data_IF_089046482825
#
_entry.id   IF_089046482825
#
_cell.length_a   1.000
_cell.length_b   1.000
_cell.length_c   1.000
_cell.angle_alpha   90.00
_cell.angle_beta   90.00
_cell.angle_gamma   90.00
#
_symmetry.space_group_name_H-M   'P 1'
#
loop_
_entity.id
_entity.type
_entity.pdbx_description
1 polymer ?
#
# COMPACT_ATOMS: atom_id res chain seq x y z
N UNK A 1 -15.84 -22.77 -6.70
CA UNK A 1 -15.69 -23.06 -4.96
C UNK A 1 -16.20 -22.14 -5.21
N UNK A 2 -16.77 -21.77 -3.65
CA UNK A 2 -17.60 -20.96 -3.13
C UNK A 2 -17.18 -19.51 -2.60
N UNK A 3 -16.48 -18.76 -3.05
CA UNK A 3 -16.22 -17.78 -2.77
C UNK A 3 -17.29 -16.99 -1.47
N UNK A 4 -15.92 -16.37 -0.16
CA UNK A 4 -16.58 -16.15 1.15
C UNK A 4 -15.92 -14.71 1.40
N UNK A 5 -16.90 -14.06 2.02
CA UNK A 5 -15.86 -12.78 2.94
C UNK A 5 -14.72 -13.27 3.52
N UNK A 6 -14.49 -14.42 4.23
CA UNK A 6 -13.06 -14.46 4.41
C UNK A 6 -12.30 -14.36 2.95
N UNK A 7 -13.10 -15.32 1.95
CA UNK A 7 -11.97 -15.10 0.70
C UNK A 7 -11.57 -14.19 0.06
N UNK A 8 -12.54 -12.72 0.14
CA UNK A 8 -12.07 -11.38 -0.31
C UNK A 8 -11.10 -11.21 0.89
N UNK A 9 -11.01 -11.21 2.03
CA UNK A 9 -10.12 -10.41 3.19
C UNK A 9 -8.55 -11.14 2.75
N UNK A 10 -8.79 -12.80 3.05
CA UNK A 10 -7.61 -12.99 2.48
C UNK A 10 -6.55 -12.55 0.95
N UNK A 11 -7.79 -12.85 0.07
CA UNK A 11 -7.12 -12.17 -1.22
C UNK A 11 -6.85 -10.30 -1.09
N UNK A 12 -7.66 -9.58 0.01
CA UNK A 12 -7.19 -8.42 0.42
C UNK A 12 -6.05 -8.03 0.67
N UNK A 13 -5.73 -8.98 1.93
CA UNK A 13 -4.67 -9.20 3.06
C UNK A 13 -3.20 -9.32 1.71
N UNK A 14 -2.99 -10.52 1.29
CA UNK A 14 -2.34 -10.99 0.01
C UNK A 14 -2.13 -9.35 -0.67
N UNK A 15 -2.97 -9.11 -1.75
CA UNK A 15 -2.85 -8.59 -2.73
C UNK A 15 -1.97 -6.92 -2.35
N UNK A 16 -2.46 -6.24 -1.19
CA UNK A 16 -2.52 -4.99 -0.78
C UNK A 16 -0.76 -5.06 -0.02
N UNK A 17 -0.08 -6.41 0.50
CA UNK A 17 0.64 -6.63 1.38
C UNK A 17 1.63 -6.46 -0.02
N UNK A 18 1.76 -7.50 -0.79
CA UNK A 18 2.76 -7.34 -2.02
C UNK A 18 2.58 -5.91 -2.66
N UNK A 19 1.45 -5.08 -2.75
CA UNK A 19 1.46 -3.93 -3.65
C UNK A 19 2.16 -2.78 -2.54
N UNK A 20 1.97 -3.10 -1.01
CA UNK A 20 3.11 -2.41 -0.29
C UNK A 20 4.59 -2.70 -0.65
N UNK A 21 5.28 -4.00 -0.23
CA UNK A 21 6.21 -4.29 -0.67
C UNK A 21 6.87 -4.09 -1.82
N UNK A 22 6.22 -4.20 -2.53
CA UNK A 22 6.84 -3.27 -4.40
C UNK A 22 6.98 -1.89 -4.27
N UNK A 23 6.53 -1.07 -3.37
CA UNK A 23 6.25 0.15 -2.94
C UNK A 23 7.48 0.41 -1.99
N UNK A 24 8.01 0.02 -1.16
CA UNK A 24 8.43 0.48 -0.33
C UNK A 24 10.20 -0.70 -1.06
N UNK A 25 9.99 -1.63 -1.73
CA UNK A 25 11.17 -2.27 -2.56
C UNK A 25 11.63 -1.42 -3.40
N UNK A 26 10.49 -0.78 -4.57
CA UNK A 26 11.20 0.75 -5.40
C UNK A 26 11.62 1.43 -4.82
N UNK A 27 11.35 2.26 -3.26
CA UNK A 27 11.90 3.39 -2.73
C UNK A 27 13.41 2.84 -2.11
N UNK A 28 13.57 1.26 -1.65
CA UNK A 28 14.54 1.38 -1.20
C UNK A 28 15.86 0.77 -2.32
N UNK A 29 15.22 0.73 -3.66
CA UNK A 29 16.12 0.48 -4.47
C UNK A 29 16.93 1.94 -5.31
N UNK A 30 15.73 2.73 -5.20
CA UNK A 30 15.73 3.80 -5.27
C UNK A 30 16.80 4.77 -4.53
N UNK A 31 16.73 4.86 -3.56
CA UNK A 31 17.58 5.29 -2.74
C UNK A 31 19.20 4.73 -2.69
N UNK A 32 19.33 3.29 -2.54
CA UNK A 32 20.53 2.26 -2.54
C UNK A 32 21.06 2.94 -4.09
N UNK A 33 20.44 2.76 -5.21
CA UNK A 33 21.25 2.95 -6.32
C UNK A 33 21.56 4.94 -6.49
N UNK A 34 20.91 5.75 -5.93
CA UNK A 34 21.08 7.11 -6.10
C UNK A 34 20.66 7.44 -7.77
N UNK A 35 19.51 6.70 -7.97
CA UNK A 35 18.57 6.95 -8.88
C UNK A 35 16.75 7.12 -9.04
N UNK A 36 16.40 8.03 -9.53
CA UNK A 36 15.00 7.39 -9.39
C UNK A 36 14.16 6.72 -10.08
N UNK A 37 14.62 5.89 -11.27
CA UNK A 37 14.16 4.92 -12.01
C UNK A 37 14.93 3.47 -12.12
N UNK A 38 15.08 2.78 -10.20
CA UNK A 38 15.90 1.82 -10.24
C UNK A 38 15.34 0.49 -11.07
N UNK A 39 14.06 0.32 -10.84
CA UNK A 39 13.51 -0.74 -12.00
C UNK A 39 12.30 0.10 -13.06
N UNK A 40 11.79 -0.47 -13.48
CA UNK A 40 10.68 0.22 -14.27
C UNK A 40 9.42 0.85 -13.79
N UNK A 41 9.48 2.02 -14.19
CA UNK A 41 8.82 2.73 -13.09
C UNK A 41 6.74 2.57 -12.78
N UNK A 42 6.22 1.86 -13.47
CA UNK A 42 5.17 1.25 -13.56
C UNK A 42 4.74 0.27 -12.73
N UNK A 43 5.90 -0.80 -12.18
CA UNK A 43 5.89 -1.70 -11.62
C UNK A 43 4.89 -1.59 -10.39
N UNK A 44 5.20 -0.79 -9.36
CA UNK A 44 4.27 -0.15 -8.62
C UNK A 44 3.02 -0.09 -8.43
N UNK A 45 2.39 0.95 -9.36
CA UNK A 45 1.58 1.03 -9.92
C UNK A 45 0.56 -0.06 -10.23
N UNK A 46 1.31 -1.22 -11.54
CA UNK A 46 0.67 -2.55 -11.80
C UNK A 46 0.18 -3.39 -11.13
N UNK A 47 1.30 -3.63 -10.03
CA UNK A 47 0.90 -4.08 -8.53
C UNK A 47 -0.42 -3.51 -7.76
N UNK A 48 -0.72 -2.12 -7.14
CA UNK A 48 -2.13 -1.78 -7.05
C UNK A 48 -2.87 -2.23 -8.28
N UNK A 49 -2.94 -1.89 -9.10
CA UNK A 49 -4.16 -1.94 -10.23
C UNK A 49 -4.62 -3.98 -10.38
N UNK A 50 -3.33 -4.57 -10.11
CA UNK A 50 -3.48 -5.76 -10.11
C UNK A 50 -4.39 -6.37 -8.84
N UNK A 51 -3.63 -5.37 -7.71
CA UNK A 51 -4.55 -6.09 -6.17
C UNK A 51 -6.13 -5.31 -6.25
N UNK A 52 -6.22 -4.22 -6.72
CA UNK A 52 -7.80 -3.65 -7.24
C UNK A 52 -8.37 -4.47 -8.03
N UNK A 53 -7.89 -4.55 -9.45
CA UNK A 53 -9.14 -5.98 -10.43
C UNK A 53 -9.07 -7.35 -9.78
N UNK A 54 -8.41 -7.84 -8.60
CA UNK A 54 -8.05 -9.17 -8.46
C UNK A 54 -9.24 -9.14 -7.13
N UNK A 55 -9.72 -8.51 -6.27
CA UNK A 55 -10.06 -7.91 -4.93
C UNK A 55 -12.10 -8.02 -5.60
N UNK A 56 -11.61 -6.76 -6.39
CA UNK A 56 -12.97 -7.04 -7.11
C UNK A 56 -13.11 -7.75 -8.26
N UNK A 57 -12.37 -8.83 -8.26
CA UNK A 57 -12.91 -9.52 -9.02
C UNK A 57 -13.74 -10.97 -8.06
N UNK A 58 -12.98 -11.05 -7.12
CA UNK A 58 -13.63 -11.93 -6.12
C UNK A 58 -14.45 -11.83 -5.50
N UNK A 59 -14.90 -10.13 -4.70
CA UNK A 59 -16.06 -9.70 -3.97
C UNK A 59 -16.93 -9.74 -5.34
N UNK A 60 -16.99 -9.76 -6.82
CA UNK A 60 -18.42 -9.89 -7.40
C UNK A 60 -18.20 -11.20 -7.29
N UNK A 61 -17.81 -11.91 -7.74
CA UNK A 61 -17.76 -13.56 -7.96
C UNK A 61 -18.36 -14.27 -6.21
N UNK A 62 -18.05 -13.58 -5.05
CA UNK A 62 -18.51 -14.28 -3.81
C UNK A 62 -19.89 -13.34 -3.72
N UNK A 63 -20.35 -12.41 -4.53
CA UNK A 63 -21.76 -12.00 -4.28
C UNK A 63 -22.07 -10.47 -3.28
N UNK A 64 -22.82 -10.13 -3.28
CA UNK A 64 -23.42 -8.74 -2.37
C UNK A 64 -23.64 -9.27 -1.04
N UNK A 65 -24.04 -10.35 -0.88
CA UNK A 65 -24.07 -10.16 0.56
C UNK A 65 -22.39 -10.86 1.26
N UNK A 66 -21.50 -11.36 0.80
CA UNK A 66 -20.05 -11.56 1.36
C UNK A 66 -18.90 -10.47 0.98
N UNK A 67 -19.57 -9.33 0.00
CA UNK A 67 -19.22 -8.48 -0.35
C UNK A 67 -19.31 -6.94 0.61
N UNK A 68 -20.22 -7.15 1.77
CA UNK A 68 -21.00 -6.64 2.93
C UNK A 68 -19.94 -6.74 3.81
N UNK A 69 -20.45 -7.85 4.18
CA UNK A 69 -19.59 -8.91 5.25
C UNK A 69 -18.22 -8.18 5.27
N UNK A 70 -17.56 -8.97 3.74
CA UNK A 70 -16.23 -7.94 4.02
C UNK A 70 -15.72 -6.99 3.99
N UNK A 71 -16.63 -6.31 4.25
CA UNK A 71 -16.85 -4.47 3.71
C UNK A 71 -17.59 -3.53 5.30
N UNK A 72 -17.38 -4.42 6.39
CA UNK A 72 -18.52 -3.97 7.11
C UNK A 72 -17.75 -2.86 8.06
N UNK A 73 -18.33 -2.56 9.10
CA UNK A 73 -18.08 -1.58 10.15
C UNK A 73 -16.83 -1.65 10.54
N UNK A 74 -15.95 -2.93 10.65
CA UNK A 74 -14.97 -3.25 10.88
C UNK A 74 -13.77 -2.62 10.24
N UNK A 75 -13.87 -3.16 8.76
CA UNK A 75 -12.98 -2.41 7.45
C UNK A 75 -13.09 -1.51 7.43
N UNK A 76 -14.20 -0.48 7.31
CA UNK A 76 -14.01 0.92 7.75
C UNK A 76 -13.32 1.77 9.06
N UNK A 77 -13.64 1.18 9.69
CA UNK A 77 -12.72 1.60 11.21
C UNK A 77 -11.23 1.53 10.90
N UNK A 78 -10.78 0.32 10.15
CA UNK A 78 -9.40 -0.07 10.03
C UNK A 78 -9.13 0.84 9.01
N UNK A 79 -9.86 1.20 7.73
CA UNK A 79 -9.31 1.67 6.46
C UNK A 79 -9.47 3.21 7.17
N UNK A 80 -10.08 3.90 8.33
CA UNK A 80 -10.18 5.10 8.64
C UNK A 80 -8.76 5.19 9.44
N UNK A 81 -8.46 4.38 9.93
CA UNK A 81 -7.29 4.32 10.88
C UNK A 81 -5.69 4.40 10.47
N UNK A 82 -6.05 3.52 9.34
CA UNK A 82 -5.04 3.28 8.51
C UNK A 82 -4.84 4.30 7.57
N UNK A 83 -5.52 5.68 7.03
CA UNK A 83 -5.21 6.48 6.64
C UNK A 83 -4.77 7.69 7.27
N UNK A 84 -5.59 7.36 8.77
CA UNK A 84 -5.22 9.09 9.53
C UNK A 84 -3.65 8.51 9.78
N UNK A 85 -3.28 7.14 10.25
CA UNK A 85 -1.56 7.02 10.82
C UNK A 85 -1.10 7.59 9.08
N UNK A 86 -1.03 7.29 8.00
CA UNK A 86 -0.56 7.26 6.89
C UNK A 86 -0.16 8.81 6.27
N UNK A 87 -1.50 9.81 6.99
CA UNK A 87 -1.77 10.87 6.77
C UNK A 87 -0.41 11.87 7.93
N UNK A 88 -0.43 11.05 8.96
CA UNK A 88 1.18 11.58 10.10
C UNK A 88 2.22 11.04 9.34
N UNK A 89 2.44 9.64 8.80
CA UNK A 89 3.70 9.13 8.56
C UNK A 89 3.55 9.89 6.86
N UNK A 90 3.40 10.29 6.17
CA UNK A 90 3.43 10.99 5.33
C UNK A 90 4.16 12.39 5.05
N UNK A 91 3.42 12.87 5.99
CA UNK A 91 4.03 14.04 6.87
C UNK A 91 5.66 14.12 7.07
N UNK A 92 6.35 12.96 7.80
CA UNK A 92 6.80 12.59 8.47
C UNK A 92 7.93 12.48 7.16
N UNK A 93 7.62 11.27 6.15
CA UNK A 93 8.20 11.15 4.91
C UNK A 93 8.90 12.37 4.34
N UNK A 94 7.55 13.63 3.88
CA UNK A 94 8.05 14.63 3.36
C UNK A 94 9.75 15.28 4.39
N UNK A 95 9.48 15.40 5.66
CA UNK A 95 10.52 15.31 6.40
C UNK A 95 11.47 15.11 6.11
N UNK A 96 11.77 13.92 6.15
CA UNK A 96 12.89 13.05 6.37
C UNK A 96 13.27 13.14 4.62
N UNK A 97 12.53 13.19 3.72
CA UNK A 97 12.84 13.56 2.36
C UNK A 97 13.82 14.56 1.99
N UNK A 98 13.67 15.79 2.62
CA UNK A 98 13.84 17.23 2.20
C UNK A 98 15.41 16.76 3.46
N UNK A 99 15.43 16.51 4.16
CA UNK A 99 16.65 16.53 4.76
C UNK A 99 17.76 15.70 4.17
N UNK A 100 17.13 14.50 3.83
CA UNK A 100 18.16 13.73 2.74
C UNK A 100 18.80 14.51 1.62
N UNK A 101 17.95 15.19 1.00
CA UNK A 101 18.19 16.00 -0.41
C UNK A 101 19.20 17.44 0.20
N UNK A 102 18.76 18.09 1.65
CA UNK A 102 19.50 19.13 2.05
C UNK A 102 20.72 18.68 2.65
N UNK A 103 20.82 17.50 3.03
CA UNK A 103 22.38 16.63 3.26
C UNK A 103 23.44 16.35 1.91
N UNK A 104 22.49 16.23 0.73
CA UNK A 104 23.30 15.43 -0.55
C UNK A 104 23.10 14.24 -0.79
N UNK A 105 22.56 13.11 0.54
CA UNK A 105 22.50 12.35 0.35
C UNK A 105 21.34 11.34 -0.81
N UNK A 106 20.77 12.28 -1.51
CA UNK A 106 19.77 11.89 -2.52
C UNK A 106 19.27 13.37 -3.82
N UNK A 107 19.06 13.49 -4.87
CA UNK A 107 18.83 14.42 -5.51
C UNK A 107 17.24 14.43 -5.50
N UNK A 108 16.88 15.16 -5.66
CA UNK A 108 15.01 15.96 -5.32
C UNK A 108 15.03 14.99 -6.29
N UNK A 109 15.24 14.20 -7.91
CA UNK A 109 13.80 12.82 -8.77
C UNK A 109 14.18 11.93 -8.27
N UNK A 110 15.12 11.55 -6.95
CA UNK A 110 15.24 10.26 -6.33
C UNK A 110 14.13 10.39 -5.34
N UNK A 111 14.41 11.52 -4.75
CA UNK A 111 13.74 11.68 -3.67
C UNK A 111 11.87 11.68 -3.57
N UNK A 112 11.58 12.60 -4.95
CA UNK A 112 10.26 12.57 -5.10
C UNK A 112 9.48 11.10 -5.53
N UNK A 113 10.69 10.22 -5.99
CA UNK A 113 10.31 8.94 -6.43
C UNK A 113 9.96 7.84 -5.45
N UNK A 114 10.90 8.28 -4.36
CA UNK A 114 11.64 7.66 -3.24
C UNK A 114 9.82 8.12 -2.09
N UNK A 115 9.53 9.51 -1.78
CA UNK A 115 8.26 9.93 -1.63
C UNK A 115 7.60 9.37 -2.18
N UNK A 116 6.55 9.13 -3.18
CA UNK A 116 5.60 8.78 -3.86
C UNK A 116 5.11 7.30 -3.84
N UNK A 117 6.52 6.47 -3.51
CA UNK A 117 6.28 5.07 -3.81
C UNK A 117 5.96 4.64 -1.93
N UNK A 118 6.87 5.65 -1.06
CA UNK A 118 6.85 5.05 0.36
C UNK A 118 5.26 5.77 0.96
N UNK A 119 4.94 6.77 0.02
CA UNK A 119 3.47 7.60 0.90
C UNK A 119 2.08 6.39 0.68
N UNK A 120 2.11 5.73 -0.96
CA UNK A 120 1.47 4.82 -1.56
C UNK A 120 1.20 3.65 -0.60
N UNK A 121 2.85 3.39 -0.32
CA UNK A 121 2.86 1.91 0.51
C UNK A 121 2.52 1.91 1.56
N UNK A 122 2.93 3.08 2.29
CA UNK A 122 2.14 2.96 3.96
C UNK A 122 0.69 3.04 4.52
N UNK A 123 0.11 3.62 3.69
CA UNK A 123 -1.17 3.27 4.15
C UNK A 123 -1.88 1.87 3.37
N UNK A 124 -0.94 1.01 2.41
CA UNK A 124 -1.37 -0.40 1.79
C UNK A 124 -0.62 -1.25 3.30
N UNK A 125 0.27 -0.84 3.86
CA UNK A 125 0.96 -1.59 4.93
C UNK A 125 0.44 -1.01 6.22
N UNK A 126 -0.04 -0.26 6.52
CA UNK A 126 -0.79 0.31 7.97
C UNK A 126 -2.33 -0.46 7.72
N UNK A 127 -2.81 -0.77 6.72
CA UNK A 127 -4.34 -1.67 6.63
C UNK A 127 -3.95 -2.71 6.81
N UNK A 128 -2.94 -3.69 5.84
CA UNK A 128 -2.62 -4.63 6.41
C UNK A 128 -2.02 -5.08 7.57
N UNK A 129 -1.51 -4.13 8.27
CA UNK A 129 -1.15 -4.26 10.07
C UNK A 129 -2.08 -4.73 10.62
N UNK A 130 -3.12 -3.50 10.49
CA UNK A 130 -4.21 -3.34 11.65
C UNK A 130 -5.41 -4.34 10.95
N UNK A 131 -5.92 -4.40 9.97
CA UNK A 131 -6.86 -5.57 9.35
C UNK A 131 -6.37 -7.17 10.27
N UNK A 132 -4.72 -7.68 10.24
CA UNK A 132 -4.05 -8.47 11.02
C UNK A 132 -4.06 -8.50 12.51
N UNK A 133 -4.18 -7.22 13.22
CA UNK A 133 -3.68 -7.05 14.60
C UNK A 133 -5.59 -7.28 15.02
N UNK A 134 -6.75 -6.82 14.29
CA UNK A 134 -7.97 -7.24 14.55
C UNK A 134 -8.55 -8.30 14.56
N UNK A 135 -8.07 -9.06 13.89
CA UNK A 135 -8.31 -10.92 13.38
C UNK A 135 -7.48 -11.31 14.26
N UNK A 136 -6.86 -10.97 15.59
CA UNK A 136 -6.61 -12.01 16.31
C UNK A 136 -6.91 -11.45 17.66
#
# INVERSE_FOLDING_TARGET
MRFSAQSIEKTRFIALSVTSLSCFTYAALALVQGRPDPMLWWIPGAFGLGAAVLICAVALLAGRSAAQAATDELYKATSRRAASLAYWLSLALFALVALLVAFGRADWNTAYAVLGTMMGGSYLALFVWLDWRAGR
#
